data_IF_240988200279
#
_entry.id   IF_240988200279
#
_cell.length_a   1.000
_cell.length_b   1.000
_cell.length_c   1.000
_cell.angle_alpha   90.00
_cell.angle_beta   90.00
_cell.angle_gamma   90.00
#
_symmetry.space_group_name_H-M   'P 1'
#
loop_
_entity.id
_entity.type
_entity.pdbx_description
1 polymer ?
#
# COMPACT_ATOMS: atom_id res chain seq x y z
N UNK A 1 -10.20 2.40 15.95
CA UNK A 1 -9.57 2.22 14.73
C UNK A 1 -8.14 1.46 15.14
N UNK A 2 -7.72 0.35 14.57
CA UNK A 2 -6.23 -0.68 14.56
C UNK A 2 -5.88 -0.24 13.53
N UNK A 3 -4.08 -0.76 13.69
CA UNK A 3 -3.38 -1.05 12.21
C UNK A 3 -2.62 -1.94 12.83
N UNK A 4 -2.60 -2.52 12.09
CA UNK A 4 -1.44 -4.32 11.96
C UNK A 4 -1.09 -4.43 10.63
N UNK A 5 0.07 -5.57 10.90
CA UNK A 5 0.59 -5.93 9.80
C UNK A 5 -0.21 -7.37 9.08
N UNK A 6 -0.80 -7.52 8.25
CA UNK A 6 -1.23 -8.83 7.72
C UNK A 6 -0.04 -10.15 7.46
N UNK A 7 -0.47 -10.80 8.36
CA UNK A 7 0.49 -11.74 8.59
C UNK A 7 0.21 -13.48 7.53
N UNK A 8 -1.06 -13.50 8.31
CA UNK A 8 -1.88 -14.33 7.50
C UNK A 8 -3.28 -14.02 7.00
N UNK A 9 -4.30 -14.40 6.89
CA UNK A 9 -5.88 -14.08 5.85
C UNK A 9 -6.65 -14.96 6.44
N UNK A 10 -7.81 -14.34 6.92
CA UNK A 10 -9.14 -15.20 7.01
C UNK A 10 -10.06 -15.02 5.64
N UNK A 11 -11.13 -15.85 5.59
CA UNK A 11 -11.79 -15.35 4.65
C UNK A 11 -12.23 -14.23 4.55
N UNK A 12 -12.82 -13.30 5.64
CA UNK A 12 -13.40 -11.84 5.87
C UNK A 12 -12.06 -10.74 5.70
N UNK A 13 -10.49 -11.24 6.16
CA UNK A 13 -10.18 -10.26 5.55
C UNK A 13 -9.81 -10.43 4.28
N UNK A 14 -9.74 -11.32 3.36
CA UNK A 14 -9.97 -11.15 2.11
C UNK A 14 -11.18 -10.96 1.63
N UNK A 15 -11.81 -11.16 1.81
CA UNK A 15 -13.09 -9.94 1.12
C UNK A 15 -13.43 -8.97 1.37
N UNK A 16 -12.82 -8.31 2.46
CA UNK A 16 -12.28 -6.67 2.72
C UNK A 16 -11.58 -6.15 1.77
N UNK A 17 -10.05 -7.21 1.53
CA UNK A 17 -8.96 -6.41 0.40
C UNK A 17 -9.79 -6.59 -1.02
N UNK A 18 -10.55 -7.84 -1.34
CA UNK A 18 -10.83 -8.17 -2.26
C UNK A 18 -11.75 -6.21 -2.99
N UNK A 19 -12.49 -6.21 -1.79
CA UNK A 19 -13.38 -4.75 -1.83
C UNK A 19 -12.32 -3.51 -1.83
N UNK A 20 -11.82 -3.51 -1.14
CA UNK A 20 -10.55 -2.57 -1.23
C UNK A 20 -9.91 -2.66 -2.70
N UNK A 21 -9.29 -2.87 -3.12
CA UNK A 21 -8.64 -3.66 -4.79
C UNK A 21 -9.58 -3.14 -5.45
N UNK A 22 -11.08 -3.51 -5.40
CA UNK A 22 -12.03 -2.94 -6.37
C UNK A 22 -12.04 -1.22 -5.98
N UNK A 23 -11.89 -1.01 -5.34
CA UNK A 23 -12.28 0.82 -4.95
C UNK A 23 -11.33 1.21 -5.57
N UNK A 24 -10.34 0.76 -5.21
CA UNK A 24 -8.80 0.90 -6.23
C UNK A 24 -8.86 1.06 -7.43
N UNK A 25 -9.18 0.17 -8.37
CA UNK A 25 -9.34 0.12 -9.75
C UNK A 25 -10.08 -0.90 -10.08
N UNK A 26 -11.37 -0.53 -10.25
CA UNK A 26 -12.17 -1.93 -10.44
C UNK A 26 -12.21 -2.62 -11.88
N UNK A 27 -11.16 -2.18 -12.92
CA UNK A 27 -10.84 -2.75 -14.20
C UNK A 27 -9.89 -3.93 -13.93
N UNK A 28 -9.60 -4.01 -12.35
CA UNK A 28 -8.09 -4.64 -12.26
C UNK A 28 -9.04 -6.38 -11.66
N UNK A 29 -8.70 -7.68 -12.52
CA UNK A 29 -9.40 -8.62 -11.72
C UNK A 29 -8.56 -9.35 -10.95
N UNK A 30 -8.80 -9.03 -9.61
CA UNK A 30 -8.53 -9.57 -8.44
C UNK A 30 -8.87 -10.91 -7.53
N UNK A 31 -8.35 -11.87 -7.22
CA UNK A 31 -8.93 -12.84 -6.71
C UNK A 31 -8.38 -13.01 -5.17
N UNK A 32 -9.13 -14.04 -4.62
CA UNK A 32 -8.59 -14.86 -3.49
C UNK A 32 -7.23 -15.25 -3.40
N UNK A 33 -6.76 -16.22 -3.99
CA UNK A 33 -5.61 -16.72 -4.63
C UNK A 33 -4.30 -15.55 -4.65
N UNK A 34 -4.72 -14.35 -5.37
CA UNK A 34 -3.74 -13.22 -5.50
C UNK A 34 -3.27 -12.37 -4.06
N UNK A 35 -4.39 -12.34 -3.37
CA UNK A 35 -4.35 -11.97 -2.19
C UNK A 35 -3.53 -13.16 -0.90
N UNK A 36 -3.82 -14.11 -0.61
CA UNK A 36 -3.29 -15.13 0.05
C UNK A 36 -1.60 -15.18 -0.86
N UNK A 37 -1.21 -15.21 -1.92
CA UNK A 37 -0.01 -14.87 -2.43
C UNK A 37 0.68 -13.75 -1.91
N UNK A 38 0.16 -12.28 -2.21
CA UNK A 38 0.34 -11.42 -1.59
C UNK A 38 1.10 -11.22 0.04
N UNK A 39 0.22 -12.27 0.80
CA UNK A 39 0.58 -12.08 2.15
C UNK A 39 1.75 -13.01 2.21
N UNK A 40 1.82 -14.26 1.89
CA UNK A 40 2.72 -15.31 1.79
C UNK A 40 4.54 -14.98 1.09
N UNK A 41 4.55 -13.82 0.23
CA UNK A 41 5.51 -13.59 -0.73
C UNK A 41 6.46 -12.35 0.69
N UNK A 42 7.59 -13.35 0.69
CA UNK A 42 8.59 -12.73 1.43
C UNK A 42 8.59 -11.01 1.30
N UNK A 43 8.97 -10.72 0.16
CA UNK A 43 9.28 -9.04 0.48
C UNK A 43 8.04 -8.37 0.03
N UNK A 44 6.75 -8.59 0.62
CA UNK A 44 5.65 -8.05 0.85
C UNK A 44 5.09 -7.85 2.15
N UNK A 45 5.14 -6.70 2.41
CA UNK A 45 4.25 -6.55 3.64
C UNK A 45 3.26 -5.37 3.68
N UNK A 46 1.38 -6.27 3.74
CA UNK A 46 0.21 -5.30 3.85
C UNK A 46 0.52 -4.79 5.14
N UNK A 47 -0.04 -3.46 5.23
CA UNK A 47 -0.46 -2.74 6.28
C UNK A 47 -1.73 -2.36 6.13
N UNK A 48 -2.45 -2.49 7.21
CA UNK A 48 -4.37 -2.30 7.20
C UNK A 48 -4.41 -1.46 8.27
N UNK A 49 -5.55 -0.86 8.23
CA UNK A 49 -6.38 -0.16 9.13
C UNK A 49 -8.13 -0.95 9.17
N UNK A 50 -8.05 -1.26 10.48
CA UNK A 50 -9.63 -2.11 10.84
C UNK A 50 -10.20 -1.36 11.95
N UNK A 51 -11.49 -1.50 11.32
CA UNK A 51 -12.35 -0.30 11.93
C UNK A 51 -12.71 -0.96 13.33
N UNK A 52 -13.88 -0.52 14.44
CA UNK A 52 -14.23 -1.65 15.45
C UNK A 52 -14.83 -3.06 15.59
N UNK A 53 -15.65 -3.20 14.53
CA UNK A 53 -16.37 -4.39 13.57
C UNK A 53 -15.22 -5.35 12.96
N UNK A 54 -14.06 -5.00 13.56
CA UNK A 54 -12.37 -5.91 12.67
C UNK A 54 -13.06 -5.80 11.23
N UNK A 55 -13.36 -4.94 10.64
CA UNK A 55 -13.28 -5.21 8.92
C UNK A 55 -12.15 -4.29 8.58
N UNK A 56 -11.36 -4.67 7.51
CA UNK A 56 -10.79 -3.52 7.13
C UNK A 56 -10.90 -3.07 6.34
N UNK A 57 -10.50 -1.44 6.42
CA UNK A 57 -11.09 0.05 5.48
C UNK A 57 -9.93 0.58 4.97
N UNK A 58 -9.09 0.18 5.25
CA UNK A 58 -8.02 0.52 4.50
C UNK A 58 -6.70 -0.39 4.58
N UNK A 59 -5.66 -0.05 3.13
CA UNK A 59 -4.66 -0.88 3.47
C UNK A 59 -2.95 -0.04 2.28
N UNK A 60 -2.23 -0.27 3.12
CA UNK A 60 -1.17 0.32 1.85
C UNK A 60 0.11 -0.83 2.14
N UNK A 61 0.56 -0.92 0.84
CA UNK A 61 1.45 -2.55 0.81
C UNK A 61 2.80 -1.97 0.45
N UNK A 62 4.05 -2.54 0.95
CA UNK A 62 5.80 -2.67 1.15
C UNK A 62 6.01 -3.52 0.43
N UNK A 63 6.39 -3.50 -0.81
CA UNK A 63 7.25 -4.38 -1.92
C UNK A 63 9.14 -3.78 -1.63
N UNK A 64 9.48 -5.55 -1.48
CA UNK A 64 11.08 -4.93 -1.35
C UNK A 64 11.60 -5.91 -2.33
N UNK A 65 12.75 -5.75 -2.99
CA UNK A 65 13.37 -6.69 -3.40
C UNK A 65 15.05 -6.54 -3.68
N UNK A 66 15.39 -7.04 -4.30
CA UNK A 66 17.04 -6.81 -4.71
C UNK A 66 17.42 -6.45 -6.35
N UNK A 67 18.70 -5.83 -6.50
CA UNK A 67 18.82 -5.33 -7.68
C UNK A 67 20.50 -5.53 -7.81
N UNK A 68 20.72 -5.50 -8.72
CA UNK A 68 22.84 -5.27 -8.73
C UNK A 68 22.96 -4.23 -7.77
N UNK A 69 22.43 -3.42 -8.08
CA UNK A 69 22.69 -1.86 -7.32
C UNK A 69 21.70 -1.90 -6.20
N UNK A 70 21.40 -2.67 -5.64
CA UNK A 70 21.01 -3.14 -4.16
C UNK A 70 19.68 -2.81 -3.86
N UNK A 71 19.52 -2.88 -2.68
CA UNK A 71 17.92 -3.55 -2.04
C UNK A 71 17.25 -2.26 -2.15
N UNK A 72 16.00 -2.28 -2.68
CA UNK A 72 14.88 -1.43 -3.34
C UNK A 72 13.04 -1.35 -2.62
N UNK A 73 12.37 -0.50 -2.37
CA UNK A 73 11.30 -0.91 -1.90
C UNK A 73 10.25 0.32 -2.66
N UNK A 74 9.25 -0.30 -3.13
CA UNK A 74 8.23 0.41 -3.20
C UNK A 74 6.85 0.35 -2.62
N UNK A 75 6.00 1.76 -2.42
CA UNK A 75 4.57 1.57 -1.58
C UNK A 75 3.88 1.12 -3.13
N UNK A 76 2.39 0.17 -2.77
CA UNK A 76 1.98 -0.03 -3.96
C UNK A 76 0.47 -0.30 -3.21
N UNK A 77 -0.30 -0.11 -3.67
CA UNK A 77 -1.86 -0.43 -3.38
C UNK A 77 -2.75 0.44 -2.18
N UNK A 78 -2.13 1.71 -2.12
CA UNK A 78 -2.67 2.48 -0.99
C UNK A 78 -4.16 3.19 -1.28
N UNK A 79 -5.18 2.55 -0.56
CA UNK A 79 -6.62 3.26 -0.40
C UNK A 79 -7.46 2.30 0.84
N UNK A 80 -8.19 3.75 0.60
CA UNK A 80 -9.16 3.55 2.27
C UNK A 80 -10.51 3.75 1.43
N UNK A 81 -11.58 3.14 2.27
CA UNK A 81 -12.67 3.24 1.80
C UNK A 81 -13.53 4.63 2.14
N UNK A 82 -14.08 4.79 0.53
CA UNK A 82 -15.03 6.38 0.79
C UNK A 82 -15.20 6.70 2.22
N UNK A 83 -15.91 5.62 2.45
CA UNK A 83 -16.83 6.48 3.94
C UNK A 83 -15.41 6.55 5.05
N UNK A 84 -14.18 6.12 4.83
CA UNK A 84 -13.63 6.71 5.94
C UNK A 84 -12.40 7.74 5.73
N UNK A 85 -12.42 8.03 4.59
CA UNK A 85 -11.68 9.19 4.40
C UNK A 85 -11.38 10.56 4.96
N UNK A 86 -10.64 11.07 4.54
CA UNK A 86 -10.10 12.79 5.40
C UNK A 86 -10.12 12.24 7.20
N UNK A 87 -9.86 11.26 7.57
CA UNK A 87 -10.03 11.19 8.82
C UNK A 87 -8.15 10.26 9.27
N UNK A 88 -7.61 10.86 8.48
CA UNK A 88 -5.94 10.29 8.67
C UNK A 88 -5.21 9.20 8.31
N UNK A 89 -5.96 8.33 7.68
CA UNK A 89 -6.06 6.81 8.19
C UNK A 89 -4.64 6.58 7.02
N UNK A 90 -4.98 6.51 5.72
CA UNK A 90 -3.68 6.99 4.40
C UNK A 90 -2.48 7.46 5.20
N UNK A 91 -2.44 8.52 5.74
CA UNK A 91 -1.56 9.44 6.26
C UNK A 91 -0.49 8.23 7.54
N UNK A 92 -1.65 7.43 8.63
CA UNK A 92 -1.03 6.61 9.36
C UNK A 92 -0.92 5.18 8.88
N UNK A 93 -1.59 4.45 7.93
CA UNK A 93 -0.48 3.57 7.13
C UNK A 93 0.31 3.80 6.64
N UNK A 94 0.81 4.97 5.76
CA UNK A 94 1.88 5.51 5.04
C UNK A 94 3.25 5.68 6.05
N UNK A 95 2.90 6.22 7.39
CA UNK A 95 4.13 6.46 7.79
C UNK A 95 4.07 5.38 8.99
N UNK A 96 3.71 4.48 8.93
CA UNK A 96 3.67 3.02 9.85
C UNK A 96 5.06 2.24 8.57
N UNK A 97 4.39 1.94 7.54
CA UNK A 97 5.54 1.84 6.82
C UNK A 97 7.12 3.00 6.23
N UNK A 98 6.72 3.95 6.16
CA UNK A 98 8.36 5.12 6.72
C UNK A 98 8.61 4.36 7.83
N UNK A 99 8.03 4.52 8.97
CA UNK A 99 8.50 3.76 10.49
C UNK A 99 9.40 2.57 10.17
N UNK A 100 8.77 1.54 9.36
CA UNK A 100 9.35 0.34 9.19
C UNK A 100 10.84 0.66 8.48
N UNK A 101 10.36 1.16 7.27
CA UNK A 101 11.93 2.04 6.68
C UNK A 101 13.16 1.61 7.13
N UNK A 102 12.84 3.17 7.93
CA UNK A 102 13.79 3.54 8.59
C UNK A 102 14.10 2.66 9.27
N UNK A 103 13.73 2.11 10.29
CA UNK A 103 14.11 1.09 11.37
C UNK A 103 14.93 -0.37 10.91
N UNK A 104 14.01 -0.68 9.79
CA UNK A 104 14.47 -2.01 9.36
C UNK A 104 15.35 -2.11 8.04
N UNK A 105 14.91 -1.13 7.31
CA UNK A 105 15.91 -0.85 5.45
C UNK A 105 17.04 0.10 5.53
N UNK A 106 16.60 0.84 6.24
CA UNK A 106 17.67 1.87 5.83
C UNK A 106 18.94 1.72 5.81
N UNK A 107 19.64 2.47 5.16
CA UNK A 107 19.85 3.48 4.26
C UNK A 107 18.55 2.80 3.04
N UNK A 108 17.39 2.96 2.34
CA UNK A 108 16.63 2.83 1.16
C UNK A 108 16.16 3.77 0.58
N UNK A 109 15.48 4.26 -0.73
CA UNK A 109 14.02 4.81 -1.10
C UNK A 109 13.18 4.33 -1.08
N UNK A 110 12.43 5.18 -0.53
CA UNK A 110 10.65 4.42 -0.97
C UNK A 110 10.39 5.30 -2.22
N UNK A 111 9.80 4.76 -2.93
CA UNK A 111 9.29 5.02 -4.68
C UNK A 111 7.83 4.58 -4.44
N UNK A 112 6.90 4.96 -5.19
CA UNK A 112 5.52 4.92 -5.40
C UNK A 112 5.51 6.24 -6.84
N UNK A 113 4.17 5.53 -7.44
CA UNK A 113 3.55 6.21 -8.63
C UNK A 113 2.33 6.74 -8.41
N UNK A 114 2.12 7.85 -8.51
CA UNK A 114 0.53 7.97 -8.73
C UNK A 114 0.18 9.14 -9.34
N UNK A 115 -1.05 8.70 -9.89
CA UNK A 115 -1.58 9.71 -11.08
C UNK A 115 -1.63 11.42 -10.88
N UNK A 116 -1.39 12.23 -11.88
CA UNK A 116 -1.42 13.73 -11.52
C UNK A 116 -3.11 13.74 -11.13
N UNK A 117 -3.86 13.10 -11.91
CA UNK A 117 -5.31 13.52 -11.12
C UNK A 117 -5.56 13.21 -9.68
N UNK A 118 -4.97 12.97 -9.14
CA UNK A 118 -4.93 12.46 -7.46
C UNK A 118 -4.19 13.09 -6.79
N UNK A 119 -4.57 14.20 -6.35
CA UNK A 119 -4.60 15.62 -5.98
C UNK A 119 -4.57 15.53 -4.73
N UNK A 120 -5.41 14.85 -3.81
CA UNK A 120 -5.17 14.62 -2.34
C UNK A 120 -4.14 13.63 -1.82
N UNK A 121 -4.34 12.97 -2.33
CA UNK A 121 -3.01 11.41 -2.73
C UNK A 121 -1.68 11.99 -2.41
N UNK A 122 -1.75 12.87 -3.49
CA UNK A 122 0.11 13.55 -4.49
C UNK A 122 0.52 14.37 -3.10
N UNK A 123 -0.67 15.03 -2.57
CA UNK A 123 -0.49 16.48 -1.52
C UNK A 123 0.25 15.48 -0.25
N UNK A 124 -0.64 14.69 0.10
CA UNK A 124 -0.27 13.85 1.22
C UNK A 124 1.02 13.13 0.82
N UNK A 125 1.57 12.85 -0.17
CA UNK A 125 2.68 12.09 -0.23
C UNK A 125 3.75 13.36 0.07
N UNK A 126 3.54 14.08 -0.36
CA UNK A 126 4.96 15.65 -0.48
C UNK A 126 4.87 15.97 1.25
N UNK A 127 3.55 16.12 1.52
CA UNK A 127 3.24 16.25 3.49
C UNK A 127 4.87 14.88 3.85
N UNK A 128 4.48 13.92 3.25
CA UNK A 128 5.12 12.96 4.28
C UNK A 128 6.58 13.38 4.02
N UNK A 129 7.24 14.06 2.80
CA UNK A 129 8.34 14.12 2.89
C UNK A 129 8.80 13.19 1.14
N UNK A 130 7.85 12.97 0.41
CA UNK A 130 8.30 12.30 -0.88
C UNK A 130 8.64 13.44 -1.73
N UNK A 131 9.08 12.75 -2.69
CA UNK A 131 9.43 14.20 -3.54
C UNK A 131 9.08 13.03 -4.85
N UNK A 132 8.59 14.67 -5.94
CA UNK A 132 8.35 14.68 -7.01
C UNK A 132 9.44 14.37 -8.07
N UNK A 133 9.35 13.31 -8.83
CA UNK A 133 10.87 12.65 -9.19
C UNK A 133 10.53 13.61 -10.94
N UNK A 134 11.43 13.54 -11.11
CA UNK A 134 11.22 14.30 -12.95
C UNK A 134 12.03 12.43 -13.64
N UNK A 135 11.20 11.95 -13.87
CA UNK A 135 11.45 10.63 -14.58
C UNK A 135 10.35 10.33 -15.35
N UNK A 136 10.48 9.15 -16.29
CA UNK A 136 9.52 8.65 -17.18
C UNK A 136 9.02 7.48 -16.53
N UNK A 137 7.69 7.14 -16.18
CA UNK A 137 7.40 5.92 -16.17
C UNK A 137 6.90 4.92 -17.52
N UNK A 138 7.27 3.76 -17.62
CA UNK A 138 6.84 2.90 -19.16
C UNK A 138 6.34 1.95 -18.85
N UNK A 139 4.90 1.84 -19.07
CA UNK A 139 4.19 0.03 -19.14
C UNK A 139 4.21 -0.54 -20.48
N UNK A 140 4.33 -2.19 -20.53
CA UNK A 140 4.03 -2.57 -21.26
C UNK A 140 3.40 -3.56 -21.39
N UNK A 141 2.22 -3.94 -21.66
CA UNK A 141 1.18 -4.87 -21.56
C UNK A 141 1.20 -6.39 -22.52
N UNK A 142 1.74 -7.52 -21.76
CA UNK A 142 1.98 -8.68 -22.35
C UNK A 142 0.56 -9.73 -22.34
#
# INVERSE_FOLDING_TARGET
MRYLELCTLTGSQIEDLLGLMKELNAEIPVTALQQQRSVASPGTRIFVAENDEKHIIGCATLCVFESPTGRKASVEDVVVLPAYRGQGIGRTLLQRIIDFAKTKLAPIDLRLTSQPSRVEANALYVSLGFEKRDTNVYRLKL
#
